data_IF_162426182620
#
_entry.id   IF_162426182620
#
_cell.length_a   1.000
_cell.length_b   1.000
_cell.length_c   1.000
_cell.angle_alpha   90.00
_cell.angle_beta   90.00
_cell.angle_gamma   90.00
#
_symmetry.space_group_name_H-M   'P 1'
#
loop_
_entity.id
_entity.type
_entity.pdbx_description
1 polymer ?
#
# COMPACT_ATOMS: atom_id res chain seq x y z
N UNK A 1 -12.17 -10.83 -18.03
CA UNK A 1 -11.31 -9.94 -17.34
C UNK A 1 -10.37 -8.98 -17.51
N UNK A 2 -10.84 -9.36 -19.10
CA UNK A 2 -9.26 -7.77 -19.74
C UNK A 2 -9.09 -6.61 -19.62
N UNK A 3 -9.95 -6.21 -18.81
CA UNK A 3 -9.67 -4.22 -18.28
C UNK A 3 -9.49 -4.50 -17.15
N UNK A 4 -9.42 -5.11 -16.17
CA UNK A 4 -9.23 -5.94 -14.86
C UNK A 4 -8.15 -5.79 -14.46
N UNK A 5 -7.18 -4.80 -13.67
CA UNK A 5 -5.81 -5.49 -12.96
C UNK A 5 -5.98 -5.47 -11.29
N UNK A 6 -5.65 -6.11 -11.10
CA UNK A 6 -5.46 -6.63 -9.68
C UNK A 6 -4.02 -7.14 -8.66
N UNK A 7 -4.02 -6.74 -7.58
CA UNK A 7 -3.10 -6.81 -6.62
C UNK A 7 -3.64 -7.64 -5.62
N UNK A 8 -2.32 -8.44 -5.12
CA UNK A 8 -2.53 -8.95 -3.72
C UNK A 8 -1.27 -8.68 -2.76
N UNK A 9 -1.13 -7.99 -1.42
CA UNK A 9 -0.22 -7.87 -0.62
C UNK A 9 -0.82 -8.84 0.89
N UNK A 10 0.51 -9.49 1.60
CA UNK A 10 -0.14 -9.86 3.22
C UNK A 10 0.78 -8.45 3.61
N UNK A 11 0.19 -8.13 5.23
CA UNK A 11 0.72 -6.81 5.90
C UNK A 11 1.13 -7.63 7.44
N UNK A 12 1.97 -8.64 7.56
CA UNK A 12 1.74 -9.28 8.78
C UNK A 12 2.64 -8.70 10.12
N UNK A 13 2.14 -8.71 11.04
CA UNK A 13 2.94 -8.36 12.21
C UNK A 13 4.09 -9.20 12.68
N UNK A 14 5.58 -8.41 13.15
CA UNK A 14 6.24 -8.95 13.01
C UNK A 14 7.31 -9.45 11.84
N UNK A 15 6.76 -8.62 10.61
CA UNK A 15 7.71 -8.85 9.18
C UNK A 15 7.24 -7.75 8.82
N UNK A 16 6.41 -7.33 8.48
CA UNK A 16 5.92 -5.76 7.79
C UNK A 16 5.64 -4.15 8.69
N UNK A 17 5.40 -4.96 10.10
CA UNK A 17 5.47 -3.59 10.87
C UNK A 17 6.09 -4.48 12.55
N UNK A 18 5.93 -3.30 13.50
CA UNK A 18 5.92 -4.11 14.92
C UNK A 18 4.89 -3.03 15.51
N UNK A 19 3.67 -3.62 16.06
CA UNK A 19 2.73 -2.64 16.69
C UNK A 19 3.48 -1.44 17.92
N UNK A 20 3.87 -1.79 18.43
CA UNK A 20 4.78 -0.65 18.97
C UNK A 20 5.55 0.48 18.19
N UNK A 21 5.30 0.40 16.87
CA UNK A 21 6.01 1.29 15.98
C UNK A 21 4.95 2.04 15.33
N UNK A 22 3.75 1.58 15.54
CA UNK A 22 2.22 2.33 14.68
C UNK A 22 1.23 2.82 15.57
N UNK A 23 1.09 3.36 15.10
CA UNK A 23 -0.87 3.01 15.48
C UNK A 23 -1.88 2.34 15.00
N UNK A 24 -2.40 1.51 15.08
CA UNK A 24 -3.40 0.49 14.09
C UNK A 24 -3.72 1.74 13.09
N UNK A 25 -4.54 2.75 13.03
CA UNK A 25 -4.78 3.69 12.14
C UNK A 25 -4.29 3.18 11.32
N UNK A 26 -2.65 4.07 11.41
CA UNK A 26 -0.91 3.95 10.41
C UNK A 26 -0.75 2.70 9.98
N UNK A 27 -1.12 1.24 10.41
CA UNK A 27 -1.36 -0.01 9.97
C UNK A 27 -2.09 -0.16 8.84
N UNK A 28 -3.60 0.44 9.27
CA UNK A 28 -4.47 -0.31 8.00
C UNK A 28 -4.16 1.00 7.16
N UNK A 29 -3.80 2.01 7.06
CA UNK A 29 -3.04 2.95 6.10
C UNK A 29 -2.37 2.38 5.16
N UNK A 30 -1.40 2.12 6.07
CA UNK A 30 0.01 1.73 5.16
C UNK A 30 -0.50 -0.12 4.40
N UNK A 31 -0.96 -0.12 4.96
CA UNK A 31 -1.40 -1.27 4.73
C UNK A 31 -2.26 -2.03 3.16
N UNK A 32 -3.27 -0.90 2.77
CA UNK A 32 -4.32 0.02 2.33
C UNK A 32 -3.24 0.87 0.99
N UNK A 33 -2.05 1.62 1.57
CA UNK A 33 -1.25 2.29 0.39
C UNK A 33 -0.54 1.53 -0.36
N UNK A 34 0.50 0.07 0.11
CA UNK A 34 1.38 -0.70 -0.27
C UNK A 34 0.45 -1.55 -1.71
N UNK A 35 -0.32 -2.22 -1.48
CA UNK A 35 -1.76 -2.54 -2.52
C UNK A 35 -1.91 -1.69 -3.65
N UNK A 36 -2.14 0.14 -3.30
CA UNK A 36 -2.53 0.93 -3.79
C UNK A 36 -1.21 1.41 -5.11
N UNK A 37 -0.01 1.49 -4.30
CA UNK A 37 1.09 1.41 -5.09
C UNK A 37 1.06 0.27 -6.26
N UNK A 38 0.85 -0.97 -6.04
CA UNK A 38 0.95 -1.91 -7.12
C UNK A 38 0.09 -1.43 -8.48
N UNK A 39 -1.27 -1.42 -8.09
CA UNK A 39 -2.76 -1.02 -8.94
C UNK A 39 -1.96 0.63 -9.52
N UNK A 40 -1.37 1.62 -8.98
CA UNK A 40 -0.92 2.74 -9.67
C UNK A 40 0.25 2.45 -10.63
N UNK A 41 1.05 1.65 -9.82
CA UNK A 41 2.54 1.06 -10.92
C UNK A 41 2.23 0.69 -12.23
N UNK A 42 1.03 0.06 -12.34
CA UNK A 42 0.24 -0.33 -13.56
C UNK A 42 -0.35 0.53 -14.30
N UNK A 43 -0.35 1.82 -14.31
CA UNK A 43 -0.73 3.07 -14.01
C UNK A 43 -2.86 3.09 -14.43
N UNK A 44 -3.44 2.38 -13.74
CA UNK A 44 -4.79 2.01 -13.22
C UNK A 44 -5.20 2.57 -12.24
N UNK A 45 -6.52 3.45 -12.07
CA UNK A 45 -6.98 3.52 -10.34
C UNK A 45 -7.59 2.12 -9.89
N UNK A 46 -7.51 2.50 -8.81
CA UNK A 46 -7.99 1.25 -7.20
C UNK A 46 -9.13 2.14 -7.79
N UNK A 47 -9.99 0.85 -7.41
CA UNK A 47 -11.60 1.05 -7.31
C UNK A 47 -12.26 0.05 -6.34
N UNK A 48 -11.94 -1.21 -6.34
CA UNK A 48 -12.30 -2.46 -4.81
C UNK A 48 -11.38 -2.55 -4.73
N UNK A 49 -11.36 -3.10 -2.69
CA UNK A 49 -10.70 -3.79 -2.52
C UNK A 49 -11.33 -5.02 -1.06
N UNK A 50 -11.04 -5.84 -1.72
CA UNK A 50 -11.47 -7.45 -0.29
C UNK A 50 -10.24 -7.54 0.34
N UNK A 51 -10.76 -7.62 2.06
CA UNK A 51 -10.01 -7.27 3.13
C UNK A 51 -10.12 -9.06 3.89
N UNK A 52 -8.84 -9.57 3.97
CA UNK A 52 -8.84 -10.51 4.73
C UNK A 52 -8.01 -10.17 5.94
N UNK A 53 -8.47 -10.29 7.53
CA UNK A 53 -8.16 -9.57 8.35
C UNK A 53 -8.43 -10.58 9.76
N UNK A 54 -6.97 -10.81 10.31
CA UNK A 54 -6.77 -11.56 11.47
C UNK A 54 -6.47 -10.54 12.53
N UNK A 55 -7.19 -10.17 13.50
CA UNK A 55 -7.28 -9.63 14.56
C UNK A 55 -6.61 -10.12 15.67
N UNK A 56 -5.32 -9.32 16.67
CA UNK A 56 -4.67 -10.13 17.73
C UNK A 56 -5.79 -9.95 18.53
N UNK A 57 -5.73 -11.12 19.28
CA UNK A 57 -6.77 -11.58 20.63
C UNK A 57 -6.73 -10.79 21.84
N UNK A 58 -5.54 -9.49 21.59
CA UNK A 58 -5.31 -8.43 22.87
C UNK A 58 -5.64 -7.53 22.12
N UNK A 59 -6.00 -7.15 21.27
CA UNK A 59 -6.79 -5.86 20.29
C UNK A 59 -7.69 -5.56 21.15
N UNK A 60 -8.03 -4.30 22.16
CA UNK A 60 -9.57 -3.80 22.49
C UNK A 60 -10.50 -3.82 20.91
N UNK A 61 -11.56 -2.98 21.62
CA UNK A 61 -12.71 -2.23 20.19
C UNK A 61 -11.91 -1.11 20.07
N UNK A 62 -11.54 -0.04 21.07
CA UNK A 62 -10.96 1.24 20.36
C UNK A 62 -9.64 0.72 19.58
N UNK A 63 -8.81 -0.15 19.51
CA UNK A 63 -7.87 -0.43 18.62
C UNK A 63 -8.27 -1.13 17.22
N UNK A 64 -9.68 -1.93 17.57
CA UNK A 64 -9.91 -2.12 16.27
C UNK A 64 -10.77 -0.68 15.08
N UNK A 65 -11.61 0.04 15.98
CA UNK A 65 -12.28 1.49 15.88
C UNK A 65 -11.08 1.86 15.06
N UNK A 66 -9.89 2.51 15.67
CA UNK A 66 -8.86 3.11 15.06
C UNK A 66 -8.17 2.72 14.20
N UNK A 67 -8.26 1.08 13.89
CA UNK A 67 -7.40 0.35 12.59
C UNK A 67 -8.86 0.45 11.80
N UNK A 68 -10.46 0.35 12.02
CA UNK A 68 -11.16 0.94 10.96
C UNK A 68 -11.12 2.22 10.43
N UNK A 69 -11.00 2.95 11.12
CA UNK A 69 -10.77 4.22 10.53
C UNK A 69 -9.26 4.82 9.96
N UNK A 70 -8.46 4.11 10.00
CA UNK A 70 -7.62 3.85 8.75
C UNK A 70 -7.61 3.77 7.57
N UNK A 71 -8.72 2.83 7.44
CA UNK A 71 -9.46 1.85 5.83
C UNK A 71 -9.92 3.00 5.83
N UNK A 72 -10.76 3.42 6.40
CA UNK A 72 -12.22 4.60 6.05
C UNK A 72 -11.79 5.59 4.92
N UNK A 73 -10.49 5.83 5.64
CA UNK A 73 -10.00 7.09 5.05
C UNK A 73 -9.28 7.13 3.97
N UNK A 74 -8.61 5.74 3.90
CA UNK A 74 -7.79 5.28 2.67
C UNK A 74 -9.09 5.13 1.68
N UNK A 75 -9.69 4.67 1.65
CA UNK A 75 -11.34 4.09 0.99
C UNK A 75 -12.02 5.32 0.09
N UNK A 76 -11.86 6.63 1.59
CA UNK A 76 -12.57 7.96 0.71
C UNK A 76 -11.82 8.41 0.17
N UNK A 77 -10.37 8.37 0.16
CA UNK A 77 -9.07 9.21 -0.56
C UNK A 77 -9.24 9.46 -1.68
N UNK A 78 -8.85 7.81 -2.02
CA UNK A 78 -8.82 7.05 -3.49
C UNK A 78 -9.83 6.48 -3.84
N UNK A 79 -11.26 6.96 -3.56
CA UNK A 79 -12.52 6.37 -4.06
C UNK A 79 -12.53 4.82 -4.01
N UNK A 80 -12.04 4.16 -3.02
CA UNK A 80 -12.43 2.39 -3.23
C UNK A 80 -13.68 2.45 -2.37
N UNK A 81 -14.29 0.95 -3.24
CA UNK A 81 -15.42 0.45 -2.39
C UNK A 81 -14.60 -0.77 -1.62
N UNK A 82 -14.96 -0.91 -0.50
CA UNK A 82 -14.85 -2.82 -0.04
C UNK A 82 -16.23 -3.67 -0.33
N UNK A 83 -15.34 -4.58 -1.15
CA UNK A 83 -16.51 -5.38 -1.92
C UNK A 83 -16.87 -6.89 -0.73
N UNK A 84 -15.86 -7.34 -0.25
CA UNK A 84 -15.83 -8.59 0.66
C UNK A 84 -14.54 -8.88 1.49
N UNK A 85 -14.83 -9.51 2.09
CA UNK A 85 -13.27 -10.44 2.91
C UNK A 85 -13.98 -10.63 4.29
N UNK A 86 -13.08 -11.15 4.98
CA UNK A 86 -13.50 -12.16 5.80
C UNK A 86 -12.88 -11.71 7.47
N UNK A 87 -13.12 -11.53 8.52
CA UNK A 87 -12.33 -11.20 9.68
C UNK A 87 -12.31 -12.33 10.60
N UNK A 88 -11.11 -13.12 11.16
CA UNK A 88 -10.84 -13.76 12.30
C UNK A 88 -10.25 -13.05 13.62
N UNK A 89 -9.81 -13.94 14.44
CA UNK A 89 -9.20 -13.22 16.20
C UNK A 89 -8.45 -14.71 15.91
N UNK A 90 -6.75 -14.22 15.83
CA UNK A 90 -5.93 -15.24 16.18
C UNK A 90 -4.24 -14.13 17.13
N UNK A 91 -3.71 -14.97 17.38
CA UNK A 91 -2.25 -14.14 17.99
C UNK A 91 -1.61 -12.64 17.85
N UNK A 92 -1.82 -12.83 16.40
CA UNK A 92 -1.37 -11.25 15.62
C UNK A 92 -1.82 -11.05 14.83
N UNK A 93 -1.98 -9.72 14.51
CA UNK A 93 -2.46 -8.77 13.38
C UNK A 93 -2.06 -8.94 12.29
N UNK A 94 -2.92 -9.52 11.38
CA UNK A 94 -2.24 -9.79 10.14
C UNK A 94 -3.31 -9.38 8.83
N UNK A 95 -3.06 -8.85 7.90
CA UNK A 95 -3.82 -8.30 6.97
C UNK A 95 -3.54 -9.03 5.57
N UNK A 96 -4.79 -9.15 4.75
CA UNK A 96 -4.56 -9.61 3.93
C UNK A 96 -5.14 -8.77 2.99
N UNK A 97 -4.53 -8.33 1.54
CA UNK A 97 -5.26 -7.25 0.70
C UNK A 97 -5.17 -7.40 -0.88
N UNK A 98 -6.81 -7.61 -1.27
CA UNK A 98 -6.62 -8.29 -2.41
C UNK A 98 -7.35 -6.80 -3.36
N UNK A 99 -6.88 -5.93 -4.01
CA UNK A 99 -7.20 -4.82 -4.43
C UNK A 99 -7.50 -5.05 -6.20
N UNK A 100 -8.43 -3.87 -6.37
CA UNK A 100 -8.71 -3.94 -7.95
C UNK A 100 -9.23 -2.87 -8.55
N UNK A 101 -8.38 -2.73 -9.84
CA UNK A 101 -8.48 -1.44 -10.93
C UNK A 101 -9.42 -1.61 -12.14
N UNK A 102 -9.78 -0.73 -12.57
CA UNK A 102 -10.33 -1.24 -13.69
C UNK A 102 -9.36 -0.31 -14.92
N UNK A 103 -9.13 -0.94 -16.03
CA UNK A 103 -8.18 -0.07 -16.87
C UNK A 103 -8.78 0.73 -17.66
N UNK A 104 -8.88 1.71 -17.64
CA UNK A 104 -9.82 2.80 -18.86
C UNK A 104 -8.28 2.85 -20.00
N UNK A 105 -7.25 2.87 -19.60
CA UNK A 105 -6.14 2.55 -21.03
C UNK A 105 -5.21 1.78 -20.89
N UNK A 106 -4.41 2.35 -21.42
CA UNK A 106 -2.94 1.36 -21.15
C UNK A 106 -2.45 0.54 -19.80
N UNK A 107 -2.54 -0.50 -19.89
CA UNK A 107 -1.86 -1.31 -19.16
C UNK A 107 -0.23 -1.14 -19.09
N UNK A 108 0.18 -0.87 -18.11
CA UNK A 108 1.92 -0.55 -17.36
C UNK A 108 2.05 -2.38 -17.53
N UNK A 109 3.14 -2.76 -17.82
CA UNK A 109 3.56 -4.21 -17.50
C UNK A 109 5.01 -3.73 -17.18
N UNK A 110 5.69 -4.62 -16.01
CA UNK A 110 7.46 -5.33 -16.24
C UNK A 110 8.17 -5.63 -17.42
N UNK A 111 7.45 -6.27 -18.42
CA UNK A 111 7.84 -6.91 -19.68
C UNK A 111 8.24 -6.12 -20.87
N UNK A 112 7.82 -4.73 -21.10
CA UNK A 112 7.35 -4.05 -22.08
C UNK A 112 8.67 -3.14 -22.02
N UNK A 113 9.97 -2.99 -21.39
CA UNK A 113 11.05 -2.51 -21.58
C UNK A 113 12.05 -2.84 -22.81
N UNK A 114 12.49 -2.06 -23.44
CA UNK A 114 13.43 -2.12 -24.47
C UNK A 114 14.79 -2.11 -24.41
N UNK A 115 15.57 -2.22 -25.39
CA UNK A 115 17.19 -1.61 -24.91
C UNK A 115 17.37 -0.59 -25.52
N UNK A 116 18.40 0.51 -24.73
CA UNK A 116 17.61 2.22 -24.98
C UNK A 116 17.03 2.54 -24.25
N UNK A 117 16.07 2.25 -23.67
CA UNK A 117 14.86 2.87 -22.60
C UNK A 117 15.96 3.16 -21.50
N UNK A 118 15.33 4.63 -21.42
CA UNK A 118 16.05 5.51 -20.06
C UNK A 118 14.85 4.91 -18.73
N UNK A 119 15.92 4.78 -17.26
CA UNK A 119 15.23 4.30 -16.36
C UNK A 119 14.79 5.72 -15.75
N UNK A 120 14.16 5.96 -14.90
CA UNK A 120 13.56 6.78 -14.15
C UNK A 120 12.56 6.72 -12.82
N UNK A 121 12.75 7.25 -11.62
CA UNK A 121 12.32 7.01 -10.65
C UNK A 121 11.56 8.36 -10.16
N UNK A 122 10.40 8.22 -9.15
CA UNK A 122 9.78 9.05 -8.67
C UNK A 122 10.14 9.11 -6.89
N UNK A 123 10.57 10.69 -6.66
CA UNK A 123 10.51 10.92 -5.29
C UNK A 123 12.12 10.11 -4.55
N UNK A 124 12.33 10.13 -3.85
CA UNK A 124 14.11 9.98 -2.86
C UNK A 124 13.82 8.94 -2.50
N UNK A 125 14.55 7.98 -2.87
CA UNK A 125 15.17 6.65 -2.02
C UNK A 125 15.84 6.71 -0.64
N UNK A 126 15.44 5.79 0.17
CA UNK A 126 16.48 5.50 0.99
C UNK A 126 15.86 6.21 2.48
N UNK A 127 15.16 6.85 2.38
CA UNK A 127 14.94 7.57 3.91
C UNK A 127 13.84 6.96 4.37
N UNK A 128 13.54 5.95 4.01
CA UNK A 128 12.18 4.55 4.97
C UNK A 128 13.31 3.81 5.50
N UNK A 129 14.73 3.16 4.83
CA UNK A 129 15.51 2.64 5.57
C UNK A 129 16.31 3.22 6.89
N UNK A 130 16.88 4.51 6.50
CA UNK A 130 17.06 5.49 7.78
C UNK A 130 16.02 5.59 8.83
N UNK A 131 14.56 5.58 8.50
CA UNK A 131 13.66 6.22 9.59
C UNK A 131 13.72 4.60 10.51
N UNK A 132 13.67 3.49 9.75
CA UNK A 132 13.18 2.24 10.15
C UNK A 132 14.46 1.68 10.92
N UNK A 133 15.71 1.85 11.00
CA UNK A 133 17.21 1.80 11.19
C UNK A 133 17.15 2.58 12.74
N UNK A 134 16.25 3.80 12.65
CA UNK A 134 16.49 4.65 13.77
C UNK A 134 15.56 4.55 14.71
N UNK A 135 13.98 3.27 14.35
CA UNK A 135 12.83 2.99 15.42
C UNK A 135 13.59 1.73 15.44
N UNK A 136 14.16 0.91 15.07
CA UNK A 136 14.92 -0.25 15.56
C UNK A 136 16.19 0.14 16.54
N UNK A 137 16.81 1.49 16.85
CA UNK A 137 17.56 1.74 17.93
C UNK A 137 16.59 2.39 19.30
N UNK A 138 15.28 2.55 19.07
CA UNK A 138 14.84 3.24 19.97
C UNK A 138 14.24 4.90 19.75
N UNK A 139 14.71 5.28 18.95
CA UNK A 139 15.04 6.54 18.35
C UNK A 139 13.77 6.61 17.61
N UNK A 140 12.93 7.86 17.88
CA UNK A 140 11.82 8.09 17.65
C UNK A 140 11.80 8.71 15.82
N UNK A 141 11.01 8.62 15.10
CA UNK A 141 11.19 9.38 14.12
C UNK A 141 9.74 10.18 13.53
N UNK A 142 9.64 11.07 12.84
CA UNK A 142 8.77 12.04 12.38
C UNK A 142 7.73 11.67 12.08
N UNK A 143 6.75 12.12 12.69
CA UNK A 143 5.24 11.20 12.34
C UNK A 143 4.32 11.26 10.90
N UNK A 144 5.21 12.11 10.63
CA UNK A 144 4.68 12.40 8.59
C UNK A 144 5.73 11.55 7.79
N UNK A 145 7.26 10.81 8.19
CA UNK A 145 7.50 10.20 7.80
C UNK A 145 7.03 9.24 6.66
N UNK A 146 7.53 8.78 5.33
CA UNK A 146 7.27 8.17 4.43
C UNK A 146 6.95 6.38 4.93
N UNK A 147 7.84 5.98 6.03
CA UNK A 147 7.96 5.03 7.03
C UNK A 147 6.02 4.48 7.05
N UNK A 148 5.89 5.14 7.43
CA UNK A 148 4.32 5.18 8.07
C UNK A 148 3.54 5.74 7.19
N UNK A 149 3.64 6.20 6.58
CA UNK A 149 2.74 6.77 5.49
C UNK A 149 3.21 7.13 3.95
N UNK A 150 3.32 6.08 2.58
CA UNK A 150 4.23 5.71 1.72
C UNK A 150 3.30 7.22 0.83
N UNK A 151 4.36 7.81 0.14
CA UNK A 151 3.97 9.00 -0.68
C UNK A 151 3.28 8.35 -2.41
N UNK A 152 2.24 8.55 -2.32
CA UNK A 152 1.68 7.99 -3.40
C UNK A 152 1.40 9.08 -4.07
N UNK A 153 1.84 9.43 -5.95
CA UNK A 153 1.32 10.86 -6.56
C UNK A 153 0.69 10.16 -7.39
N UNK A 154 -0.74 10.00 -7.90
CA UNK A 154 -1.48 9.66 -8.66
C UNK A 154 -1.58 10.19 -9.97
N UNK A 155 -1.49 11.60 -9.54
CA UNK A 155 -1.53 12.49 -10.62
C UNK A 155 -0.21 12.33 -11.75
N UNK A 156 1.03 12.60 -10.90
CA UNK A 156 2.05 12.49 -12.07
C UNK A 156 1.87 10.98 -12.46
N UNK A 157 1.86 9.56 -12.08
CA UNK A 157 1.42 8.84 -12.73
C UNK A 157 1.03 8.96 -13.81
N UNK A 158 -0.55 9.46 -14.37
CA UNK A 158 -1.40 9.35 -15.04
C UNK A 158 -1.04 10.37 -15.93
N UNK A 159 -0.19 11.34 -15.41
CA UNK A 159 0.17 12.64 -16.78
C UNK A 159 1.49 11.82 -17.13
N UNK A 160 2.51 11.00 -16.94
CA UNK A 160 3.34 10.53 -17.60
C UNK A 160 3.06 8.89 -18.01
N UNK A 161 1.67 8.35 -18.00
CA UNK A 161 1.23 7.27 -18.68
C UNK A 161 1.44 6.93 -20.32
N UNK A 162 0.87 7.83 -20.86
CA UNK A 162 1.57 8.03 -22.50
C UNK A 162 2.88 8.04 -22.77
N UNK A 163 4.04 8.37 -21.61
CA UNK A 163 5.26 8.58 -22.25
C UNK A 163 6.17 7.16 -21.98
N UNK A 164 5.83 6.87 -20.77
CA UNK A 164 6.33 5.00 -19.99
C UNK A 164 6.12 3.75 -20.90
N UNK A 165 7.02 3.35 -21.03
CA UNK A 165 6.74 1.64 -21.82
C UNK A 165 6.03 0.81 -20.47
N UNK A 166 7.38 0.73 -19.21
CA UNK A 166 6.75 -0.40 -18.59
C UNK A 166 7.09 0.25 -17.20
N UNK A 167 6.42 -0.27 -16.18
CA UNK A 167 7.14 0.26 -14.98
C UNK A 167 6.72 -0.75 -13.70
N UNK A 168 7.43 -0.48 -12.72
CA UNK A 168 6.80 -1.12 -11.00
C UNK A 168 6.99 -0.22 -10.19
N UNK A 169 6.23 -0.25 -9.00
CA UNK A 169 6.70 0.25 -7.84
C UNK A 169 7.89 0.60 -7.27
N UNK A 170 8.52 0.85 -6.30
CA UNK A 170 9.48 0.93 -5.24
C UNK A 170 9.39 0.31 -4.00
N UNK A 171 9.36 -1.01 -3.80
CA UNK A 171 9.04 -1.31 -2.75
C UNK A 171 9.61 -1.85 -1.86
N UNK A 172 10.64 -3.36 -2.69
CA UNK A 172 11.42 -4.10 -1.76
C UNK A 172 13.04 -3.85 -2.38
N UNK A 173 13.62 -2.54 -3.61
CA UNK A 173 14.72 -1.89 -3.75
C UNK A 173 14.95 -2.03 -5.19
#
# INVERSE_FOLDING_TARGET
>A
LNDYVYAMDLFCEGVHFLRECFSYYNIARKAMLVNISDILAMGVKPAYAMLGISFAKDMTSNDIDDFKNGIVDICKKYNIKIIGGDTIRDDKLNIAITMFGKAESKIIKRTNFKVGDIIFFSGNLGGVSKDMKALYRGHKINKNSKFYTPNLNPKFIFEILPFIRGGMDVSDG
#
